data_IF_352578053887
#
_entry.id   IF_352578053887
#
_cell.length_a   1.000
_cell.length_b   1.000
_cell.length_c   1.000
_cell.angle_alpha   90.00
_cell.angle_beta   90.00
_cell.angle_gamma   90.00
#
_symmetry.space_group_name_H-M   'P 1'
#
loop_
_entity.id
_entity.type
_entity.pdbx_description
1 polymer ?
#
# COMPACT_ATOMS: atom_id res chain seq x y z
N UNK A 1 -12.21 10.61 -52.84
CA UNK A 1 -11.02 10.98 -51.74
C UNK A 1 -11.65 10.35 -50.94
N UNK A 2 -10.69 9.04 -50.61
CA UNK A 2 -10.49 8.31 -49.37
C UNK A 2 -9.59 9.01 -48.06
N UNK A 3 -10.27 9.47 -47.28
CA UNK A 3 -9.75 9.88 -45.94
C UNK A 3 -8.02 8.81 -45.58
N UNK A 4 -7.35 9.84 -44.93
CA UNK A 4 -6.19 8.79 -44.09
C UNK A 4 -6.81 7.98 -42.93
N UNK A 5 -6.61 7.11 -43.23
CA UNK A 5 -7.42 6.31 -41.63
C UNK A 5 -5.92 6.17 -41.40
N UNK A 6 -6.45 6.85 -39.68
CA UNK A 6 -5.46 7.10 -38.58
C UNK A 6 -5.13 5.50 -38.09
N UNK A 7 -3.70 5.19 -37.81
CA UNK A 7 -3.56 3.85 -36.65
C UNK A 7 -3.83 4.49 -35.25
N UNK A 8 -4.45 3.50 -34.70
CA UNK A 8 -4.75 3.66 -33.33
C UNK A 8 -3.83 3.12 -32.93
N UNK A 9 -2.70 3.66 -31.94
CA UNK A 9 -1.89 3.18 -31.23
C UNK A 9 -2.14 2.38 -29.78
N UNK A 10 -2.12 1.49 -29.60
CA UNK A 10 -3.10 0.94 -27.98
C UNK A 10 -1.47 0.72 -27.54
N UNK A 11 -0.99 1.10 -26.22
CA UNK A 11 -0.14 1.80 -25.33
C UNK A 11 -0.45 0.91 -24.02
N UNK A 12 0.26 -0.41 -24.10
CA UNK A 12 -0.26 -1.43 -23.11
C UNK A 12 0.94 -0.67 -22.20
N UNK A 13 0.37 -0.37 -20.81
CA UNK A 13 1.55 0.05 -19.50
C UNK A 13 1.77 -1.38 -19.32
N UNK A 14 2.77 -1.63 -18.49
CA UNK A 14 3.31 -2.53 -17.91
C UNK A 14 3.28 -2.06 -16.30
N UNK A 15 2.71 -2.69 -15.58
CA UNK A 15 2.61 -2.99 -14.13
C UNK A 15 3.42 -2.89 -13.50
N UNK A 16 4.97 -4.02 -14.08
CA UNK A 16 6.40 -3.79 -13.46
C UNK A 16 7.28 -2.75 -13.41
N UNK A 17 6.53 -1.74 -14.48
CA UNK A 17 7.82 -0.57 -14.88
C UNK A 17 7.50 0.56 -13.17
N UNK A 18 5.64 0.58 -12.99
CA UNK A 18 5.34 1.46 -12.06
C UNK A 18 5.65 1.62 -11.02
N UNK A 19 5.87 0.43 -10.27
CA UNK A 19 6.10 -0.42 -9.00
C UNK A 19 7.84 0.02 -9.24
N UNK A 20 8.34 -0.23 -9.89
CA UNK A 20 10.37 -0.04 -9.76
C UNK A 20 9.83 1.62 -9.74
N UNK A 21 9.45 2.79 -10.24
CA UNK A 21 9.56 3.89 -10.21
C UNK A 21 9.05 4.29 -8.93
N UNK A 22 7.99 3.88 -8.45
CA UNK A 22 7.49 3.90 -6.75
C UNK A 22 8.25 3.55 -5.93
N UNK A 23 9.19 2.58 -6.02
CA UNK A 23 10.20 1.78 -5.00
C UNK A 23 11.40 2.86 -5.03
N UNK A 24 11.60 3.44 -6.08
CA UNK A 24 12.93 4.81 -5.96
C UNK A 24 12.03 5.92 -5.55
N UNK A 25 10.97 6.61 -5.59
CA UNK A 25 10.53 7.62 -5.14
C UNK A 25 10.52 7.48 -3.72
N UNK A 26 10.08 6.33 -2.77
CA UNK A 26 10.08 6.09 -1.99
C UNK A 26 11.53 6.29 -1.34
N UNK A 27 12.48 5.35 -2.00
CA UNK A 27 14.06 5.73 -1.28
C UNK A 27 14.44 7.04 -1.33
N UNK A 28 13.81 8.09 -2.47
CA UNK A 28 14.19 9.25 -2.46
C UNK A 28 13.83 9.87 -0.94
N UNK A 29 12.74 9.50 -0.61
CA UNK A 29 12.03 9.87 1.15
C UNK A 29 12.79 9.32 2.13
N UNK A 30 14.00 8.68 2.24
CA UNK A 30 14.39 8.06 2.78
C UNK A 30 13.43 7.31 3.92
N UNK A 31 12.69 6.63 3.26
CA UNK A 31 12.31 5.29 4.24
C UNK A 31 13.17 4.74 3.98
N UNK A 32 13.17 3.33 5.16
CA UNK A 32 13.94 2.43 5.34
C UNK A 32 12.81 1.39 5.51
N UNK A 33 13.35 -0.17 5.11
CA UNK A 33 12.72 -1.56 5.73
C UNK A 33 12.55 -1.32 6.63
N UNK A 34 11.56 -1.81 7.28
CA UNK A 34 11.47 -2.60 8.79
C UNK A 34 11.05 -4.22 8.33
N UNK A 35 11.96 -4.84 8.86
CA UNK A 35 11.17 -6.46 8.95
C UNK A 35 10.91 -6.68 10.17
N UNK A 36 10.10 -7.87 9.74
CA UNK A 36 9.99 -8.68 11.16
C UNK A 36 8.28 -8.49 11.69
N UNK A 37 7.31 -7.14 10.99
CA UNK A 37 6.28 -7.15 10.82
C UNK A 37 5.42 -8.14 10.93
N UNK A 38 4.31 -8.21 12.06
CA UNK A 38 4.03 -9.55 11.85
C UNK A 38 2.07 -8.92 11.27
N UNK A 39 1.66 -7.58 11.69
CA UNK A 39 0.50 -6.94 11.26
C UNK A 39 0.59 -5.77 11.72
N UNK A 40 -0.16 -4.70 10.94
CA UNK A 40 -0.50 -3.45 10.87
C UNK A 40 -1.93 -3.26 11.14
N UNK A 41 -2.57 -2.39 11.98
CA UNK A 41 -3.58 -2.52 12.53
C UNK A 41 -4.23 -0.34 12.04
N UNK A 42 -5.28 -0.19 11.75
CA UNK A 42 -5.42 1.06 11.06
C UNK A 42 -6.80 1.26 11.72
N UNK A 43 -7.09 1.52 12.56
CA UNK A 43 -8.50 1.98 13.06
C UNK A 43 -9.05 3.16 12.54
N UNK A 44 -10.50 2.92 12.15
CA UNK A 44 -11.42 3.55 11.12
C UNK A 44 -12.78 4.64 12.32
N UNK A 45 -13.24 5.37 12.17
CA UNK A 45 -14.32 6.15 13.34
C UNK A 45 -15.48 5.48 12.64
N UNK A 46 -15.70 4.50 11.60
CA UNK A 46 -16.61 3.64 11.93
C UNK A 46 -16.67 2.32 12.51
N UNK A 47 -15.76 2.00 13.19
CA UNK A 47 -15.57 0.47 13.77
C UNK A 47 -15.66 -0.07 13.70
N UNK A 48 -14.73 -0.26 12.32
CA UNK A 48 -13.69 -1.16 11.67
C UNK A 48 -12.43 -1.02 11.63
N UNK A 49 -11.53 -1.81 11.26
CA UNK A 49 -9.96 -1.78 11.35
C UNK A 49 -9.44 -2.29 9.61
N UNK A 50 -9.04 -1.57 9.57
CA UNK A 50 -8.33 -2.16 7.74
C UNK A 50 -6.99 -2.86 8.80
N UNK A 51 -7.12 -3.99 8.67
CA UNK A 51 -5.93 -5.43 8.96
C UNK A 51 -5.27 -5.63 7.51
N UNK A 52 -4.00 -5.79 7.98
CA UNK A 52 -2.51 -6.19 7.32
C UNK A 52 -1.95 -7.76 8.07
N UNK A 53 -1.71 -8.35 7.44
CA UNK A 53 -1.23 -9.83 7.90
C UNK A 53 -0.21 -10.27 7.33
N UNK A 54 1.44 -9.90 8.10
CA UNK A 54 2.58 -9.60 7.77
C UNK A 54 2.90 -8.28 6.04
N UNK A 55 2.66 -7.39 6.35
CA UNK A 55 2.77 -6.40 5.54
C UNK A 55 4.08 -6.22 5.50
N UNK A 56 5.00 -5.45 4.01
CA UNK A 56 6.01 -5.27 3.90
C UNK A 56 5.51 -3.52 4.47
N UNK A 57 6.54 -3.44 5.07
CA UNK A 57 6.68 -1.99 6.03
C UNK A 57 8.13 -0.91 5.64
N UNK A 58 7.76 -0.21 4.80
CA UNK A 58 8.88 0.73 5.24
C UNK A 58 8.78 1.99 5.92
N UNK A 59 9.76 2.80 6.16
CA UNK A 59 9.28 4.12 6.88
C UNK A 59 10.83 5.14 7.61
N UNK A 60 10.55 6.55 7.53
CA UNK A 60 11.13 7.52 7.47
C UNK A 60 10.76 7.85 9.05
N UNK A 61 11.28 7.92 9.86
CA UNK A 61 11.01 8.18 11.20
C UNK A 61 11.24 9.88 11.84
N UNK A 62 12.09 10.37 10.78
CA UNK A 62 12.58 11.40 10.74
C UNK A 62 11.07 12.38 10.06
N UNK A 63 10.66 12.13 9.05
CA UNK A 63 9.81 12.76 8.48
C UNK A 63 8.26 11.98 8.88
N UNK A 64 7.93 11.36 9.92
CA UNK A 64 7.20 10.44 10.25
C UNK A 64 6.13 9.73 9.20
N UNK A 65 6.37 9.40 8.64
CA UNK A 65 5.86 8.96 7.05
C UNK A 65 5.64 6.78 7.52
N UNK A 66 4.96 6.41 7.20
CA UNK A 66 5.12 5.33 7.19
C UNK A 66 4.75 4.81 5.67
N UNK A 67 4.91 3.68 5.13
CA UNK A 67 4.42 2.98 3.68
C UNK A 67 4.33 1.67 4.16
N UNK A 68 3.07 1.58 3.73
CA UNK A 68 2.62 -0.17 4.09
C UNK A 68 2.28 -0.95 2.89
N UNK A 69 2.79 -1.83 2.42
CA UNK A 69 2.34 -2.49 1.74
C UNK A 69 2.08 -4.36 1.58
N UNK A 70 0.87 -4.42 1.24
CA UNK A 70 0.39 -5.60 1.74
C UNK A 70 -1.50 -5.67 1.07
N UNK A 71 -1.89 -7.52 1.41
CA UNK A 71 -3.32 -7.46 1.10
C UNK A 71 -3.95 -6.40 2.66
N UNK A 72 -5.04 -6.03 2.08
CA UNK A 72 -5.91 -5.33 3.16
C UNK A 72 -7.13 -6.08 3.59
N UNK A 73 -7.87 -5.84 4.87
CA UNK A 73 -8.66 -6.61 5.10
C UNK A 73 -9.37 -5.72 6.18
N UNK A 74 -11.07 -5.62 5.57
CA UNK A 74 -11.56 -4.84 6.61
C UNK A 74 -12.18 -5.77 7.05
N UNK A 75 -12.24 -5.57 8.12
CA UNK A 75 -12.61 -6.18 9.20
C UNK A 75 -13.84 -5.52 10.80
N UNK A 76 -14.93 -6.00 11.22
CA UNK A 76 -15.72 -4.96 11.94
C UNK A 76 -14.27 -4.96 13.23
N UNK A 77 -14.75 -3.94 13.83
CA UNK A 77 -13.94 -3.98 15.20
C UNK A 77 -14.33 -5.06 16.40
N UNK A 78 -15.77 -5.90 16.52
CA UNK A 78 -16.03 -6.51 17.16
C UNK A 78 -15.52 -7.93 16.93
N UNK A 79 -15.15 -8.58 15.85
CA UNK A 79 -14.47 -9.75 15.35
C UNK A 79 -12.85 -9.77 15.55
N UNK A 80 -12.72 -8.97 16.30
CA UNK A 80 -10.82 -8.76 16.57
C UNK A 80 -11.03 -8.47 18.14
N UNK A 81 -12.28 -8.69 18.75
CA UNK A 81 -11.76 -8.93 20.60
C UNK A 81 -11.94 -10.16 20.85
N UNK A 82 -11.01 -10.45 22.17
CA UNK A 82 -10.65 -9.47 23.34
C UNK A 82 -9.22 -8.59 22.62
N UNK A 83 -8.78 -10.26 21.84
CA UNK A 83 -7.07 -9.41 21.72
C UNK A 83 -6.53 -8.19 20.80
N UNK A 84 -7.50 -7.46 19.98
CA UNK A 84 -7.41 -5.86 19.75
C UNK A 84 -7.15 -5.42 20.82
N UNK A 85 -7.60 -5.32 21.85
CA UNK A 85 -8.10 -4.07 22.90
C UNK A 85 -6.16 -3.96 23.64
N UNK A 86 -5.32 -4.64 23.52
CA UNK A 86 -4.20 -4.14 23.60
C UNK A 86 -3.36 -3.62 22.80
N UNK A 87 -3.55 -2.60 22.15
CA UNK A 87 -2.96 -2.23 20.62
C UNK A 87 -3.00 -0.48 20.36
#
# INVERSE_FOLDING_TARGET
KGTARRKKKVVHRTATADDKKLQFSLKKLGVNNISGIEEVNMFTNQGTVIHFNNPKVQASLAANTFTITGHAETKQLTEMLPSILNQ
#
